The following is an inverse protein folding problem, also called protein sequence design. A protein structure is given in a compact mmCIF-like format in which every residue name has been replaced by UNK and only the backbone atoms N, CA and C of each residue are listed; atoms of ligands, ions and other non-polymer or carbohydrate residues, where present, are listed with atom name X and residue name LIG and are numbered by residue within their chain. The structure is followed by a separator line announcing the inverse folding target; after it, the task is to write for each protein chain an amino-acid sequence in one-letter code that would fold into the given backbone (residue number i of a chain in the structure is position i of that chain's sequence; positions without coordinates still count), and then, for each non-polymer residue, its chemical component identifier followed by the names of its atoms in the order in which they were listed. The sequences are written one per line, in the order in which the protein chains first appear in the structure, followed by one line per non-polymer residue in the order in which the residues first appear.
data_IF_557521800352
#
_entry.id   IF_557521800352
#
_cell.length_a   1.000
_cell.length_b   1.000
_cell.length_c   1.000
_cell.angle_alpha   90.00
_cell.angle_beta   90.00
_cell.angle_gamma   90.00
#
_symmetry.space_group_name_H-M   'P 1'
#
loop_
_entity.id
_entity.type
_entity.pdbx_description
1 polymer ?
#
# COMPACT_ATOMS: atom_id res chain seq x y z
N UNK A 1 10.28 2.24 -9.44
CA UNK A 1 8.60 2.29 -9.24
C UNK A 1 8.17 3.50 -9.46
N UNK A 2 7.12 3.50 -10.21
CA UNK A 2 6.71 4.63 -11.15
C UNK A 2 5.67 5.39 -10.21
N UNK A 3 6.23 6.49 -9.36
CA UNK A 3 4.78 6.68 -8.94
C UNK A 3 3.52 7.95 -9.87
N UNK A 4 3.32 7.75 -11.02
CA UNK A 4 2.76 8.41 -11.96
C UNK A 4 1.26 8.14 -11.57
N UNK A 5 0.69 9.32 -11.57
CA UNK A 5 -0.87 9.08 -11.70
C UNK A 5 -1.62 8.46 -12.35
N UNK A 6 -0.80 7.37 -13.59
CA UNK A 6 -1.78 7.10 -14.09
C UNK A 6 -1.66 5.23 -13.66
N UNK A 7 -0.82 5.14 -12.60
CA UNK A 7 -0.73 3.82 -11.97
C UNK A 7 -1.64 4.02 -10.79
N UNK A 8 -1.45 5.29 -10.20
CA UNK A 8 -2.53 5.46 -8.76
C UNK A 8 -4.04 5.41 -9.07
N UNK A 9 -4.24 5.64 -10.73
CA UNK A 9 -5.61 6.13 -11.07
C UNK A 9 -6.32 4.78 -11.98
N UNK A 10 -5.27 3.62 -12.42
CA UNK A 10 -5.71 2.57 -12.59
C UNK A 10 -5.89 1.70 -11.88
N UNK A 11 -5.19 1.54 -10.68
CA UNK A 11 -5.34 0.78 -8.97
C UNK A 11 -6.86 1.54 -8.35
N UNK A 12 -7.15 2.68 -8.94
CA UNK A 12 -8.61 3.67 -8.07
C UNK A 12 -9.42 2.64 -8.62
N UNK A 13 -9.53 2.82 -9.98
CA UNK A 13 -10.62 2.28 -11.09
C UNK A 13 -10.77 1.23 -10.60
N UNK A 14 -9.64 -0.07 -10.89
CA UNK A 14 -9.89 -1.49 -10.35
C UNK A 14 -10.66 -1.84 -8.94
N UNK A 15 -10.11 -0.44 -7.77
CA UNK A 15 -10.91 -0.70 -6.71
C UNK A 15 -12.37 -0.22 -6.67
N UNK A 16 -12.83 0.38 -7.86
CA UNK A 16 -13.64 0.93 -7.66
C UNK A 16 -14.80 -0.06 -8.64
N UNK A 17 -14.39 -0.85 -9.32
CA UNK A 17 -15.28 -1.68 -9.82
C UNK A 17 -15.31 -2.67 -9.30
N UNK A 18 -14.33 -2.98 -7.82
CA UNK A 18 -14.50 -4.31 -6.92
C UNK A 18 -15.25 -4.26 -5.98
N UNK A 19 -15.41 -2.93 -5.33
CA UNK A 19 -15.84 -2.74 -4.30
C UNK A 19 -17.16 -1.27 -4.46
N UNK A 20 -17.31 -0.96 -5.77
CA UNK A 20 -18.32 0.38 -5.74
C UNK A 20 -17.25 2.07 -5.31
N UNK A 21 -17.96 2.80 -6.03
CA UNK A 21 -18.04 3.95 -5.92
C UNK A 21 -17.99 5.01 -4.78
N UNK A 22 -16.64 5.03 -3.89
CA UNK A 22 -16.43 5.98 -2.66
C UNK A 22 -17.56 7.23 -2.79
N UNK A 23 -17.94 7.48 -1.39
CA UNK A 23 -18.56 8.68 -1.49
C UNK A 23 -17.65 10.23 -1.49
N UNK A 24 -16.61 9.95 -0.36
CA UNK A 24 -15.24 10.89 -1.07
C UNK A 24 -14.05 9.91 -0.84
N UNK A 25 -13.03 10.39 -1.04
CA UNK A 25 -11.62 9.92 -0.71
C UNK A 25 -11.00 11.30 -0.13
N UNK A 26 -10.11 10.80 0.63
CA UNK A 26 -9.24 11.88 1.15
C UNK A 26 -7.52 11.52 0.39
N UNK A 27 -6.87 12.54 -0.08
CA UNK A 27 -5.49 12.60 -0.53
C UNK A 27 -4.62 13.60 -0.19
N UNK A 28 -3.20 13.04 0.28
CA UNK A 28 -2.26 14.53 -0.08
C UNK A 28 -1.93 15.11 -1.41
N UNK A 29 -1.28 16.32 -1.14
CA UNK A 29 -1.67 16.85 -2.06
C UNK A 29 -0.40 16.46 -3.22
N UNK A 30 0.15 15.31 -3.62
CA UNK A 30 1.42 14.67 -4.18
C UNK A 30 0.48 14.99 -6.10
N UNK A 31 1.02 14.84 -6.99
CA UNK A 31 0.53 14.87 -8.18
C UNK A 31 0.02 13.68 -8.70
N UNK A 32 0.34 12.47 -7.76
CA UNK A 32 -0.56 11.54 -8.16
C UNK A 32 -1.45 11.08 -7.94
N UNK A 33 -2.26 11.75 -7.07
CA UNK A 33 -3.52 11.83 -6.43
C UNK A 33 -4.19 13.12 -7.17
N UNK A 34 -3.83 13.69 -8.08
CA UNK A 34 -4.54 14.67 -9.02
C UNK A 34 -5.23 13.55 -10.17
N UNK A 35 -5.19 12.85 -11.00
CA UNK A 35 -6.08 12.13 -11.29
C UNK A 35 -6.82 11.67 -11.25
N UNK A 36 -6.91 10.98 -9.95
CA UNK A 36 -7.65 10.32 -8.78
C UNK A 36 -8.93 11.41 -8.30
N UNK A 37 -8.64 12.47 -8.03
CA UNK A 37 -9.62 13.69 -8.15
C UNK A 37 -10.17 14.07 -8.87
N UNK A 38 -9.54 14.18 -10.42
CA UNK A 38 -10.38 14.47 -11.03
C UNK A 38 -11.63 12.92 -11.59
N UNK A 39 -11.38 12.23 -11.76
CA UNK A 39 -12.48 10.72 -11.55
C UNK A 39 -13.17 10.94 -10.57
N UNK A 40 -13.02 11.25 -9.37
CA UNK A 40 -13.87 11.44 -7.90
C UNK A 40 -15.06 12.91 -8.19
N UNK A 41 -14.28 13.79 -9.01
CA UNK A 41 -14.90 15.30 -9.31
C UNK A 41 -16.31 14.76 -10.30
N UNK A 42 -16.41 14.07 -11.26
CA UNK A 42 -16.78 13.48 -12.85
C UNK A 42 -17.84 12.52 -12.16
N UNK A 43 -17.21 11.76 -11.57
CA UNK A 43 -18.50 10.44 -10.99
C UNK A 43 -19.36 11.41 -9.90
N UNK A 44 -19.04 12.41 -9.22
CA UNK A 44 -19.96 13.35 -8.39
C UNK A 44 -20.47 14.72 -8.11
N UNK A 45 -19.74 15.05 -9.39
CA UNK A 45 -20.12 16.27 -9.79
C UNK A 45 -19.24 17.44 -9.21
N UNK A 46 -19.13 18.82 -9.69
CA UNK A 46 -17.90 19.64 -8.98
C UNK A 46 -17.97 20.12 -7.16
N UNK A 47 -19.53 19.97 -6.89
CA UNK A 47 -19.69 21.23 -5.39
C UNK A 47 -20.09 19.87 -4.62
N UNK A 48 -19.67 18.73 -4.56
CA UNK A 48 -19.88 17.70 -3.78
C UNK A 48 -18.59 17.77 -2.39
N UNK A 49 -17.49 18.17 -2.54
CA UNK A 49 -16.44 17.87 -2.08
C UNK A 49 -16.00 16.51 -2.23
N UNK A 50 -16.19 15.85 -3.06
CA UNK A 50 -16.13 14.26 -3.28
C UNK A 50 -14.56 13.37 -3.20
N UNK A 51 -13.66 14.75 -3.40
CA UNK A 51 -12.36 14.35 -3.33
C UNK A 51 -11.88 15.53 -2.47
N UNK A 52 -10.95 15.32 -1.19
CA UNK A 52 -10.56 16.25 0.03
C UNK A 52 -8.91 16.11 -0.03
N UNK A 53 -8.69 17.51 -0.45
CA UNK A 53 -7.12 17.55 -0.25
C UNK A 53 -6.61 17.75 1.10
N UNK A 54 -5.91 17.13 1.76
CA UNK A 54 -5.23 17.59 3.20
C UNK A 54 -3.57 17.66 3.09
N UNK A 55 -3.03 18.01 4.05
CA UNK A 55 -1.70 17.75 4.62
C UNK A 55 -1.58 16.42 5.04
N UNK A 56 -0.62 15.27 4.65
CA UNK A 56 -0.10 14.43 4.69
C UNK A 56 -0.14 14.17 6.30
N UNK A 57 0.25 15.49 7.14
CA UNK A 57 -0.29 14.97 8.84
C UNK A 57 -1.44 14.76 9.50
N UNK A 58 -2.55 14.76 8.17
CA UNK A 58 -3.99 14.68 8.81
C UNK A 58 -4.16 13.04 8.02
N UNK A 59 -3.38 12.58 7.84
CA UNK A 59 -3.99 10.63 7.05
C UNK A 59 -3.41 9.95 8.26
N UNK A 60 -3.47 10.30 9.39
CA UNK A 60 -3.25 9.11 11.20
C UNK A 60 -3.42 7.87 10.96
N UNK A 61 -4.61 7.46 9.97
CA UNK A 61 -5.19 5.91 9.84
C UNK A 61 -3.99 4.98 8.58
N UNK A 62 -3.59 5.81 7.22
CA UNK A 62 -2.60 5.73 7.00
C UNK A 62 -1.29 5.21 7.09
N UNK A 63 -0.97 6.37 8.21
CA UNK A 63 0.25 6.66 8.83
C UNK A 63 0.50 5.11 10.08
N UNK A 64 -0.61 4.91 10.45
CA UNK A 64 -0.90 3.79 11.72
C UNK A 64 -0.97 2.55 10.81
N UNK A 65 -1.23 2.32 9.61
CA UNK A 65 -1.39 1.11 8.97
C UNK A 65 0.19 0.97 8.28
N UNK A 66 1.10 1.96 8.10
CA UNK A 66 2.46 1.67 7.59
C UNK A 66 3.16 1.46 8.86
N UNK A 67 2.67 1.72 10.16
CA UNK A 67 3.80 1.50 11.28
C UNK A 67 3.31 0.27 11.65
N UNK A 68 2.16 -0.24 11.44
CA UNK A 68 1.93 -2.00 11.63
C UNK A 68 2.21 -2.21 10.76
N UNK A 69 2.37 -2.30 9.18
CA UNK A 69 3.04 -3.16 8.31
C UNK A 69 4.33 -3.42 8.35
N UNK A 70 4.80 -2.23 9.17
CA UNK A 70 6.36 -2.13 9.08
C UNK A 70 6.96 -3.52 10.63
N UNK A 71 5.54 -3.01 11.61
CA UNK A 71 5.96 -3.77 12.41
C UNK A 71 5.85 -5.44 12.57
N UNK A 72 4.39 -5.92 11.71
CA UNK A 72 4.08 -6.95 11.77
C UNK A 72 4.59 -7.72 11.03
N UNK A 73 5.10 -7.15 9.36
CA UNK A 73 5.35 -7.67 8.37
C UNK A 73 6.55 -7.56 7.99
N UNK A 74 6.71 -6.03 7.54
CA UNK A 74 8.34 -5.56 6.96
C UNK A 74 9.53 -6.55 7.76
N UNK A 75 9.52 -6.32 9.12
CA UNK A 75 10.57 -6.42 10.01
C UNK A 75 11.17 -7.60 9.69
N UNK A 76 9.90 -8.59 9.57
CA UNK A 76 10.97 -10.00 9.85
C UNK A 76 11.35 -10.66 8.23
N UNK A 77 10.40 -10.33 7.15
CA UNK A 77 11.15 -10.37 5.71
C UNK A 77 12.50 -9.42 5.32
N UNK A 78 12.62 -8.78 6.41
CA UNK A 78 13.99 -7.59 6.12
C UNK A 78 15.24 -8.02 7.20
N UNK A 79 14.71 -8.94 8.12
CA UNK A 79 15.85 -9.34 9.08
C UNK A 79 16.14 -10.85 8.22
N UNK A 80 14.98 -11.46 7.35
CA UNK A 80 15.51 -12.77 6.90
C UNK A 80 16.28 -12.31 5.67
N UNK A 81 15.80 -11.43 5.08
CA UNK A 81 16.96 -10.45 4.17
C UNK A 81 18.34 -10.45 4.16
N UNK A 82 18.14 -9.64 5.55
CA UNK A 82 19.79 -9.45 5.78
C UNK A 82 20.20 -10.49 6.58
N UNK A 83 19.69 -11.77 6.94
CA UNK A 83 20.39 -12.98 7.14
C UNK A 83 21.18 -13.84 5.95
N UNK A 84 20.15 -13.47 4.86
CA UNK A 84 20.61 -14.13 3.44
C UNK A 84 21.70 -13.58 3.19
N UNK A 85 21.65 -12.29 3.40
CA UNK A 85 23.29 -11.28 2.76
C UNK A 85 24.55 -11.94 3.75
N UNK A 86 24.25 -11.92 5.28
CA UNK A 86 25.75 -11.88 5.81
C UNK A 86 25.95 -13.60 5.70
N UNK A 87 24.60 -14.51 6.06
CA UNK A 87 25.68 -16.15 5.77
C UNK A 87 25.80 -16.70 4.43
N UNK A 88 24.74 -16.10 3.37
CA UNK A 88 24.21 -16.88 1.95
C UNK A 88 25.24 -16.11 0.91
N UNK A 89 25.69 -14.89 1.39
CA UNK A 89 26.37 -14.22 0.27
C UNK A 89 25.35 -13.28 -1.30
N UNK A 90 24.47 -13.08 -0.11
CA UNK A 90 23.12 -12.28 -0.93
C UNK A 90 24.00 -11.38 -1.00
N UNK A 91 24.04 -11.34 -2.56
CA UNK A 91 24.42 -9.43 -3.61
C UNK A 91 23.25 -8.73 -3.61
N UNK A 92 22.98 -7.78 -3.05
CA UNK A 92 21.78 -6.59 -3.15
C UNK A 92 22.11 -6.16 -5.07
N UNK A 93 23.29 -5.69 -5.41
CA UNK A 93 23.52 -4.94 -6.77
C UNK A 93 23.50 -6.64 -7.83
N UNK A 94 23.33 -7.74 -7.33
CA UNK A 94 23.07 -9.03 -8.56
C UNK A 94 21.73 -9.32 -8.90
N UNK A 95 21.49 -8.43 -10.39
CA UNK A 95 20.28 -9.22 -10.88
C UNK A 95 19.63 -10.17 -10.40
N UNK A 96 20.83 -11.17 -10.76
CA UNK A 96 20.09 -12.96 -11.19
C UNK A 96 19.85 -12.65 -9.93
N UNK A 97 20.59 -12.48 -8.33
CA UNK A 97 19.73 -12.94 -6.81
C UNK A 97 18.74 -12.03 -6.48
N UNK A 98 18.42 -10.99 -7.40
CA UNK A 98 17.08 -10.84 -7.10
C UNK A 98 16.07 -11.18 -7.85
N UNK A 99 16.10 -11.87 -9.12
CA UNK A 99 15.37 -12.94 -9.83
C UNK A 99 15.22 -13.98 -9.27
N UNK A 100 16.01 -14.37 -8.48
CA UNK A 100 16.18 -15.46 -7.59
C UNK A 100 15.35 -15.46 -6.08
N UNK A 101 15.13 -14.34 -5.73
CA UNK A 101 14.72 -14.22 -4.78
C UNK A 101 13.02 -13.82 -4.53
N UNK A 102 13.06 -13.44 -6.41
CA UNK A 102 11.40 -13.33 -6.51
C UNK A 102 10.54 -14.16 -7.13
N UNK A 103 11.61 -15.21 -7.39
CA UNK A 103 11.17 -16.64 -8.15
C UNK A 103 11.07 -17.27 -6.40
N UNK A 104 11.29 -17.39 -5.62
CA UNK A 104 11.67 -18.34 -4.46
C UNK A 104 10.40 -17.72 -3.26
N UNK A 105 10.45 -16.31 -3.09
CA UNK A 105 9.82 -15.45 -2.25
C UNK A 105 8.30 -15.17 -2.22
N UNK A 106 8.39 -14.65 -3.55
CA UNK A 106 6.90 -13.80 -4.19
C UNK A 106 6.34 -14.14 -3.73
N UNK A 107 5.53 -15.81 -3.67
CA UNK A 107 4.70 -15.88 -3.47
C UNK A 107 3.91 -15.63 -1.90
N UNK A 108 5.21 -16.70 -1.00
CA UNK A 108 4.92 -16.28 0.54
C UNK A 108 5.31 -15.26 0.97
N UNK A 109 5.22 -14.32 0.12
CA UNK A 109 5.60 -12.39 0.70
C UNK A 109 3.82 -12.04 0.24
N UNK A 110 3.31 -12.70 -0.78
CA UNK A 110 2.22 -12.25 -1.23
C UNK A 110 0.98 -12.67 -0.24
N UNK A 111 1.33 -14.27 0.34
CA UNK A 111 0.81 -14.85 1.15
C UNK A 111 0.13 -13.93 2.67
N UNK A 112 1.47 -13.58 3.14
CA UNK A 112 1.82 -12.78 4.39
C UNK A 112 0.83 -11.49 3.94
N UNK A 113 1.23 -10.48 3.56
CA UNK A 113 0.40 -9.85 2.45
C UNK A 113 -1.06 -9.75 2.47
N UNK A 114 -1.34 -10.92 2.25
CA UNK A 114 -3.06 -11.06 2.26
C UNK A 114 -3.51 -11.57 3.68
N UNK A 115 -2.74 -12.43 4.03
CA UNK A 115 -3.05 -12.49 5.49
C UNK A 115 -3.35 -11.20 6.32
N UNK A 116 -1.97 -10.61 6.21
CA UNK A 116 -2.38 -9.45 7.11
C UNK A 116 -3.22 -8.28 6.58
N UNK A 117 -3.56 -8.18 5.34
CA UNK A 117 -4.69 -7.13 4.88
C UNK A 117 -6.08 -8.03 5.36
N UNK A 118 -6.11 -9.62 5.67
CA UNK A 118 -7.53 -9.71 6.37
C UNK A 118 -7.76 -9.82 7.29
N UNK A 119 -6.74 -9.54 8.91
CA UNK A 119 -6.48 -9.55 10.07
C UNK A 119 -6.79 -7.84 10.42
N UNK A 120 -6.52 -6.63 9.07
CA UNK A 120 -6.48 -5.99 9.43
C UNK A 120 -7.94 -5.48 8.87
N UNK A 121 -8.48 -6.12 8.16
CA UNK A 121 -10.14 -5.40 7.68
C UNK A 121 -10.62 -5.92 8.62
N UNK A 122 -10.23 -6.98 9.24
CA UNK A 122 -11.28 -7.37 10.23
C UNK A 122 -10.98 -6.62 11.56
N UNK A 123 -9.90 -6.11 11.69
CA UNK A 123 -9.66 -5.17 13.36
C UNK A 123 -10.72 -4.46 13.27
N UNK A 124 -11.24 -4.18 14.59
CA UNK A 124 -11.67 -2.82 15.26
C UNK A 124 -11.15 -2.00 15.39
N UNK A 125 -11.78 -0.72 14.77
CA UNK A 125 -10.95 0.09 14.71
C UNK A 125 -10.97 1.45 15.83
N UNK A 126 -10.45 1.26 17.31
CA UNK A 126 -10.81 2.29 18.36
C UNK A 126 -11.08 3.44 17.92
N UNK A 127 -11.88 4.39 18.87
CA UNK A 127 -12.24 5.75 18.97
C UNK A 127 -13.49 5.80 17.91
N UNK A 128 -13.78 7.31 17.38
CA UNK A 128 -14.94 7.55 17.01
C UNK A 128 -15.68 6.85 15.92
N UNK A 129 -14.93 5.52 15.32
CA UNK A 129 -15.70 4.76 14.67
C UNK A 129 -16.34 3.88 14.90
N UNK A 130 -16.71 4.33 16.48
CA UNK A 130 -17.66 2.80 16.98
C UNK A 130 -17.00 1.09 16.90
N UNK A 131 -16.02 0.93 17.09
CA UNK A 131 -15.72 -0.31 16.97
C UNK A 131 -15.72 -1.24 15.34
N UNK A 132 -16.33 0.00 14.35
CA UNK A 132 -15.74 -1.06 12.74
C UNK A 132 -14.96 -1.22 12.60
N UNK A 133 -14.90 -2.18 11.63
CA UNK A 133 -13.78 -2.88 11.08
C UNK A 133 -13.33 -2.03 10.03
N UNK A 134 -11.99 -2.01 9.28
CA UNK A 134 -12.08 -0.89 8.39
C UNK A 134 -12.34 -1.69 6.99
N UNK A 135 -13.52 -1.89 6.42
CA UNK A 135 -14.26 -2.46 5.67
C UNK A 135 -13.36 -1.59 4.37
N UNK A 136 -11.72 -1.10 4.40
CA UNK A 136 -11.58 0.22 3.34
C UNK A 136 -10.45 -1.14 2.08
N UNK A 137 -11.12 -1.96 1.41
CA UNK A 137 -10.04 -2.97 0.53
C UNK A 137 -9.42 -2.12 -0.90
N UNK A 138 -9.92 -0.46 -0.77
CA UNK A 138 -9.37 0.36 -1.79
C UNK A 138 -7.88 0.39 -1.32
N UNK A 139 -7.57 1.27 -0.03
CA UNK A 139 -6.13 0.99 0.44
C UNK A 139 -5.37 0.13 0.53
N UNK A 140 -5.81 -1.18 0.80
CA UNK A 140 -5.39 -1.90 0.54
C UNK A 140 -4.75 -2.73 -0.32
N UNK A 141 -5.15 -2.56 -1.78
CA UNK A 141 -5.14 -2.99 -2.90
C UNK A 141 -3.60 -2.27 -3.21
N UNK A 142 -3.84 -0.82 -3.24
CA UNK A 142 -2.79 0.08 -3.10
C UNK A 142 -1.84 -0.18 -2.71
N UNK A 143 -2.11 -0.52 -1.09
CA UNK A 143 -0.94 -1.37 -0.71
C UNK A 143 -0.06 -2.64 -1.15
N UNK A 144 -0.50 -3.41 -1.42
CA UNK A 144 -0.56 -4.41 -1.46
C UNK A 144 0.62 -4.22 -3.15
N UNK A 145 0.34 -3.95 -3.61
CA UNK A 145 1.48 -3.16 -5.23
C UNK A 145 2.43 -2.80 -4.77
N UNK A 146 2.15 -1.46 -3.57
CA UNK A 146 3.28 -1.08 -3.40
C UNK A 146 4.16 -1.46 -2.33
N UNK A 147 3.81 -2.48 -1.72
CA UNK A 147 4.36 -3.57 -0.84
C UNK A 147 5.26 -4.36 -1.35
N UNK A 148 4.82 -4.81 -2.87
CA UNK A 148 5.30 -5.96 -3.33
C UNK A 148 6.30 -5.38 -4.40
N UNK A 149 5.96 -3.98 -4.65
CA UNK A 149 7.05 -3.31 -5.30
C UNK A 149 7.95 -2.89 -4.63
N UNK A 150 7.94 -2.51 -3.41
CA UNK A 150 8.99 -1.95 -2.55
C UNK A 150 9.81 -3.02 -1.69
N UNK A 151 9.59 -4.25 -1.45
CA UNK A 151 10.45 -5.46 -1.30
C UNK A 151 11.02 -5.50 -2.85
N UNK A 152 10.78 -5.61 -3.65
CA UNK A 152 11.22 -5.83 -4.87
C UNK A 152 12.43 -4.72 -5.57
N UNK A 153 12.36 -3.29 -4.69
CA UNK A 153 13.14 -2.01 -4.69
C UNK A 153 13.70 -1.49 -3.87
N UNK A 154 13.19 -1.43 -2.71
CA UNK A 154 13.39 -0.63 -1.27
C UNK A 154 13.85 -1.43 -0.74
N UNK A 155 13.52 -2.20 -0.22
CA UNK A 155 14.09 -3.68 0.87
C UNK A 155 15.57 -2.84 0.92
N UNK A 156 16.21 -2.84 -0.40
CA UNK A 156 17.39 -2.59 -0.51
C UNK A 156 18.11 -1.59 -0.77
N UNK A 157 17.56 -0.63 -0.62
CA UNK A 157 17.86 1.01 -0.21
C UNK A 157 18.27 1.45 1.37
N UNK A 158 20.01 1.12 1.66
CA UNK A 158 20.60 1.73 2.62
C UNK A 158 20.57 3.11 2.22
N UNK A 159 20.07 3.58 3.67
CA UNK A 159 20.92 4.76 4.49
C UNK A 159 22.30 4.72 5.00
#
# INVERSE_FOLDING_TARGET
MNNHASTVLDMFIDAIIKHGVLSRVRGDRGSENRDVSILMIILHGLNRASFMWGSSVFNTRIEHLWVEVGCQFMRAWRAFFQQLEHLHLLDRSNKHHHWLLHLLFLDAISSNCRKFQSEWNSHPISGVGHHKSPNISITFNLLHEKLTMAIGHGAFRST
#
